data_IF_847575844699
#
_entry.id   IF_847575844699
#
_cell.length_a   1.000
_cell.length_b   1.000
_cell.length_c   1.000
_cell.angle_alpha   90.00
_cell.angle_beta   90.00
_cell.angle_gamma   90.00
#
_symmetry.space_group_name_H-M   'P 1'
#
loop_
_entity.id
_entity.type
_entity.pdbx_description
1 polymer ?
#
# COMPACT_ATOMS: atom_id res chain seq x y z
N UNK A 1 -13.87 -11.30 -20.46
CA UNK A 1 -14.63 -10.16 -19.24
C UNK A 1 -13.51 -9.12 -19.51
N UNK A 2 -13.98 -7.83 -20.27
CA UNK A 2 -13.17 -6.57 -19.83
C UNK A 2 -13.37 -6.20 -19.05
N UNK A 3 -12.18 -5.87 -18.65
CA UNK A 3 -12.04 -4.98 -17.21
C UNK A 3 -11.59 -3.70 -17.48
N UNK A 4 -12.57 -3.15 -16.84
CA UNK A 4 -12.59 -1.68 -16.60
C UNK A 4 -11.46 -0.68 -15.84
N UNK A 5 -10.23 0.04 -16.75
CA UNK A 5 -9.15 0.64 -15.78
C UNK A 5 -9.65 1.87 -16.11
N UNK A 6 -9.59 2.87 -14.89
CA UNK A 6 -9.62 4.48 -14.62
C UNK A 6 -8.54 4.38 -14.21
N UNK A 7 -8.08 5.24 -14.31
CA UNK A 7 -6.98 6.65 -14.48
C UNK A 7 -7.44 8.00 -13.74
N UNK A 8 -6.96 7.94 -12.19
CA UNK A 8 -7.51 8.84 -11.75
C UNK A 8 -6.98 10.44 -11.74
N UNK A 9 -7.64 11.14 -11.39
CA UNK A 9 -6.76 12.35 -11.78
C UNK A 9 -6.72 12.98 -10.21
N UNK A 10 -5.60 13.37 -9.86
CA UNK A 10 -4.10 13.15 -8.52
C UNK A 10 -4.26 14.82 -8.14
N UNK A 11 -4.84 15.73 -9.09
CA UNK A 11 -4.63 17.07 -8.65
C UNK A 11 -5.55 17.36 -7.29
N UNK A 12 -4.80 17.98 -6.00
CA UNK A 12 -5.48 18.52 -5.17
C UNK A 12 -5.45 17.17 -3.96
N UNK A 13 -5.02 15.77 -4.33
CA UNK A 13 -4.83 14.71 -3.63
C UNK A 13 -3.60 15.09 -2.77
N UNK A 14 -3.37 14.52 -1.71
CA UNK A 14 -2.47 13.53 -0.49
C UNK A 14 -2.52 12.59 -0.16
N UNK A 15 -1.67 12.07 -0.63
CA UNK A 15 -1.59 10.52 -0.01
C UNK A 15 -0.52 10.42 0.93
N UNK A 16 -0.50 9.90 1.81
CA UNK A 16 -0.21 9.66 3.41
C UNK A 16 0.41 8.16 3.45
N UNK A 17 1.23 7.57 3.95
CA UNK A 17 1.31 6.09 4.16
C UNK A 17 0.86 5.51 5.59
N UNK A 18 0.01 5.18 5.55
CA UNK A 18 -1.08 4.77 6.94
C UNK A 18 -0.17 3.68 7.24
N UNK A 19 0.76 2.04 6.53
CA UNK A 19 0.88 1.08 6.94
C UNK A 19 2.47 1.02 5.90
N UNK A 20 3.09 0.48 6.93
CA UNK A 20 5.10 0.69 6.35
C UNK A 20 4.19 -0.68 4.17
N UNK A 21 5.30 -0.88 3.38
CA UNK A 21 5.41 -1.69 2.59
C UNK A 21 5.23 -3.06 3.02
N UNK A 22 3.91 -3.98 2.73
CA UNK A 22 4.18 -5.41 3.00
C UNK A 22 3.93 -6.30 1.48
N UNK A 23 4.85 -6.97 1.68
CA UNK A 23 5.02 -8.53 0.90
C UNK A 23 3.27 -8.90 0.58
N UNK A 24 3.38 -8.65 -0.85
CA UNK A 24 1.34 -9.00 -1.18
C UNK A 24 1.81 -10.64 -0.94
N UNK A 25 0.78 -11.38 -0.24
CA UNK A 25 0.61 -13.05 -0.88
C UNK A 25 -0.78 -13.03 -1.36
N UNK A 26 -0.58 -13.35 -2.18
CA UNK A 26 -1.30 -14.28 -3.43
C UNK A 26 -2.21 -15.39 -2.75
N UNK A 27 -1.49 -16.35 -1.54
CA UNK A 27 -2.24 -16.81 -0.57
C UNK A 27 -1.74 -16.78 1.00
N UNK A 28 -2.32 -16.27 1.69
CA UNK A 28 -1.98 -16.08 3.00
C UNK A 28 -1.79 -17.49 3.65
N UNK A 29 -2.82 -18.55 3.50
CA UNK A 29 -2.26 -19.84 4.54
C UNK A 29 -0.78 -20.35 3.99
N UNK A 30 -0.56 -20.45 2.87
CA UNK A 30 0.88 -21.00 2.26
C UNK A 30 1.61 -19.87 2.18
N UNK A 31 1.71 -18.74 2.43
CA UNK A 31 3.13 -17.63 2.39
C UNK A 31 3.31 -17.05 0.93
N UNK A 32 2.27 -17.87 -0.05
CA UNK A 32 2.46 -17.96 -0.99
C UNK A 32 2.64 -16.30 -1.81
N UNK A 33 4.15 -16.03 -2.07
CA UNK A 33 4.18 -14.02 -2.33
C UNK A 33 3.66 -14.23 -3.72
N UNK A 34 2.57 -13.09 -3.97
CA UNK A 34 2.22 -12.75 -4.76
C UNK A 34 3.17 -12.03 -6.15
N UNK A 35 3.10 -12.44 -6.99
CA UNK A 35 4.21 -11.81 -7.97
C UNK A 35 3.43 -10.86 -9.56
N UNK A 36 4.05 -9.81 -10.26
CA UNK A 36 3.51 -9.45 -11.21
C UNK A 36 3.27 -10.42 -12.11
N UNK A 37 2.38 -10.68 -13.14
CA UNK A 37 1.92 -11.54 -14.73
C UNK A 37 3.22 -11.10 -15.22
N UNK A 38 3.38 -9.46 -15.68
CA UNK A 38 4.34 -9.43 -16.73
C UNK A 38 5.72 -9.28 -16.62
N UNK A 39 6.05 -8.87 -15.57
CA UNK A 39 7.52 -8.44 -14.61
C UNK A 39 8.43 -9.57 -14.59
N UNK A 40 7.08 -10.45 -13.47
CA UNK A 40 7.15 -11.05 -12.44
C UNK A 40 8.24 -10.85 -11.48
N UNK A 41 7.71 -9.56 -11.08
CA UNK A 41 8.31 -8.88 -10.15
C UNK A 41 7.35 -9.33 -8.93
N UNK A 42 8.08 -9.27 -7.46
CA UNK A 42 7.44 -9.59 -6.41
C UNK A 42 6.39 -8.21 -5.92
N UNK A 43 4.76 -8.05 -5.74
CA UNK A 43 4.41 -7.36 -5.28
C UNK A 43 4.16 -6.99 -3.63
N UNK A 44 4.19 -5.73 -3.34
CA UNK A 44 3.99 -5.26 -2.71
C UNK A 44 2.44 -4.10 -1.82
N UNK A 45 1.95 -4.67 -1.00
CA UNK A 45 0.84 -3.14 -0.51
C UNK A 45 1.11 -2.41 0.56
N UNK A 46 1.36 -1.02 -0.13
CA UNK A 46 0.90 -0.09 0.98
C UNK A 46 -0.53 0.75 1.13
N UNK A 47 -1.07 0.71 2.28
CA UNK A 47 -2.35 1.47 2.76
C UNK A 47 -1.68 3.07 3.26
N UNK A 48 -2.45 3.77 1.80
CA UNK A 48 -2.13 5.06 2.18
C UNK A 48 -3.64 5.89 2.31
N UNK A 49 -3.50 6.82 3.31
CA UNK A 49 -4.25 7.94 3.39
C UNK A 49 -4.51 8.74 2.71
N UNK A 50 -5.29 8.56 1.24
CA UNK A 50 -6.04 9.73 0.70
C UNK A 50 -6.69 10.85 1.43
N UNK A 51 -6.15 11.96 0.68
CA UNK A 51 -7.07 13.12 1.43
C UNK A 51 -7.68 13.90 0.06
N UNK A 52 -8.57 14.34 -0.57
CA UNK A 52 -9.29 15.19 -1.20
C UNK A 52 -10.27 15.75 -0.53
N UNK A 53 -10.37 16.97 -0.98
CA UNK A 53 -11.68 17.99 -0.90
C UNK A 53 -12.36 17.52 0.44
N UNK A 54 -11.41 17.99 1.82
CA UNK A 54 -11.62 17.85 2.87
C UNK A 54 -12.22 16.25 3.01
N UNK A 55 -12.39 15.74 2.78
CA UNK A 55 -12.31 14.26 2.80
C UNK A 55 -11.02 13.23 3.11
N UNK A 56 -10.63 12.09 3.85
CA UNK A 56 -10.18 10.95 4.14
C UNK A 56 -10.50 9.88 3.65
N UNK A 57 -9.74 8.98 3.06
CA UNK A 57 -10.59 7.68 2.92
C UNK A 57 -9.20 6.99 2.65
N UNK A 58 -9.02 5.41 3.01
CA UNK A 58 -7.60 4.33 3.22
C UNK A 58 -7.73 4.02 1.98
N UNK A 59 -6.73 4.15 1.18
CA UNK A 59 -6.40 2.79 0.25
C UNK A 59 -5.22 1.97 0.15
N UNK A 60 -5.74 0.76 -0.33
CA UNK A 60 -4.85 -0.11 -0.09
C UNK A 60 -3.84 -1.01 -1.99
N UNK A 61 -2.81 0.16 -2.22
CA UNK A 61 -2.07 0.62 -3.56
C UNK A 61 -1.05 -0.88 -3.52
N UNK A 62 -1.27 -2.09 -4.60
CA UNK A 62 -0.23 -2.56 -4.88
C UNK A 62 0.73 -1.94 -5.75
N UNK A 63 1.91 -2.01 -5.11
CA UNK A 63 3.10 -1.79 -6.26
C UNK A 63 4.22 -2.83 -6.98
N UNK A 64 4.63 -3.17 -7.92
CA UNK A 64 6.03 -4.04 -8.20
C UNK A 64 7.20 -3.31 -7.27
N UNK A 65 7.91 -5.14 -7.07
CA UNK A 65 9.41 -4.79 -6.65
C UNK A 65 9.94 -3.92 -7.44
N UNK A 66 11.01 -2.86 -6.92
CA UNK A 66 11.76 -1.76 -7.48
C UNK A 66 10.40 -0.67 -7.52
N UNK A 67 9.30 -0.40 -7.86
CA UNK A 67 8.49 0.46 -7.59
C UNK A 67 8.32 1.28 -6.20
N UNK A 68 9.15 0.48 -5.09
CA UNK A 68 8.54 1.28 -3.46
C UNK A 68 9.37 1.29 -3.00
N UNK A 69 9.72 2.28 -2.18
CA UNK A 69 11.08 2.20 -1.13
C UNK A 69 10.21 1.32 0.16
N UNK A 70 11.15 0.45 0.33
CA UNK A 70 10.32 -0.69 1.59
C UNK A 70 10.84 -0.29 3.05
N UNK A 71 11.67 0.52 3.20
CA UNK A 71 11.78 1.58 4.62
C UNK A 71 10.53 2.42 4.91
N UNK A 72 9.30 2.95 4.12
CA UNK A 72 8.45 3.81 4.02
C UNK A 72 7.89 3.26 5.35
N UNK A 73 7.94 4.68 6.18
CA UNK A 73 7.13 4.42 7.42
C UNK A 73 5.93 5.15 7.67
N UNK A 74 4.80 5.12 8.65
CA UNK A 74 3.32 6.04 8.69
C UNK A 74 3.95 7.30 8.73
N UNK A 75 2.90 8.01 8.07
CA UNK A 75 3.62 9.26 8.00
C UNK A 75 3.78 10.08 6.77
N UNK A 76 4.69 9.32 6.47
CA UNK A 76 5.47 9.40 4.94
C UNK A 76 4.68 10.06 3.80
N UNK A 77 4.93 11.73 3.45
CA UNK A 77 4.12 11.60 2.21
C UNK A 77 4.56 11.31 0.74
N UNK A 78 3.66 10.62 -0.11
CA UNK A 78 4.27 9.88 -1.24
C UNK A 78 2.92 10.50 -2.22
N UNK A 79 3.42 10.37 -3.44
CA UNK A 79 2.75 10.52 -4.49
C UNK A 79 2.60 9.21 -5.65
N UNK A 80 1.53 8.35 -5.47
CA UNK A 80 1.05 7.50 -6.40
C UNK A 80 1.75 8.00 -8.07
N UNK A 81 2.28 7.35 -8.93
CA UNK A 81 3.04 7.27 -10.33
C UNK A 81 2.29 6.01 -11.07
N UNK A 82 1.34 6.56 -11.91
CA UNK A 82 0.91 5.11 -12.77
C UNK A 82 -0.10 4.93 -11.96
N UNK A 83 -1.43 5.67 -11.13
CA UNK A 83 -2.10 4.92 -10.85
C UNK A 83 -3.14 4.61 -11.45
N UNK A 84 -3.94 3.32 -11.07
CA UNK A 84 -4.97 2.81 -11.57
C UNK A 84 -5.88 2.02 -10.53
N UNK A 85 -7.10 2.57 -11.10
CA UNK A 85 -8.23 2.00 -10.03
C UNK A 85 -8.79 0.97 -10.85
N UNK A 86 -9.38 0.09 -10.50
CA UNK A 86 -9.77 -1.32 -11.34
C UNK A 86 -11.29 -1.69 -10.35
N UNK A 87 -12.34 -1.52 -10.83
CA UNK A 87 -13.37 -1.70 -9.63
C UNK A 87 -13.86 -3.14 -10.12
N UNK A 88 -13.90 -4.21 -9.08
CA UNK A 88 -14.59 -5.42 -9.17
C UNK A 88 -15.99 -5.77 -8.45
N UNK A 89 -16.18 -6.94 -8.49
CA UNK A 89 -17.79 -6.99 -7.96
C UNK A 89 -17.43 -8.92 -8.30
N UNK A 90 -17.41 -9.48 -7.60
CA UNK A 90 -17.40 -10.91 -7.46
C UNK A 90 -18.66 -11.30 -6.91
N UNK A 91 -19.48 -12.90 -6.54
CA UNK A 91 -20.50 -13.19 -5.94
C UNK A 91 -19.71 -14.55 -5.61
N UNK A 92 -19.81 -14.63 -3.97
CA UNK A 92 -19.00 -16.06 -3.34
C UNK A 92 -19.79 -16.29 -1.97
N UNK A 93 -20.02 -17.73 -2.74
CA UNK A 93 -21.15 -18.19 -1.29
C UNK A 93 -22.68 -17.41 -1.42
N UNK A 94 -23.35 -16.73 -2.56
CA UNK A 94 -24.40 -15.84 -2.46
C UNK A 94 -24.39 -14.87 -2.10
N UNK A 95 -23.13 -13.94 -1.74
CA UNK A 95 -23.00 -12.82 -0.96
C UNK A 95 -22.19 -11.99 -2.46
N UNK A 96 -22.76 -10.72 -2.55
CA UNK A 96 -21.88 -10.10 -3.97
C UNK A 96 -20.71 -9.30 -2.90
N UNK A 97 -19.67 -9.76 -2.82
CA UNK A 97 -18.23 -8.50 -2.68
C UNK A 97 -17.95 -7.82 -3.81
N UNK A 98 -17.78 -6.73 -3.53
CA UNK A 98 -16.97 -5.22 -4.13
C UNK A 98 -16.12 -4.84 -3.57
N UNK A 99 -15.51 -3.76 -4.98
CA UNK A 99 -14.37 -2.80 -4.03
C UNK A 99 -14.05 -2.32 -5.55
N UNK A 100 -12.75 -1.65 -5.61
CA UNK A 100 -11.79 -0.76 -6.24
C UNK A 100 -10.47 -1.56 -5.49
N UNK A 101 -9.62 -1.83 -6.75
CA UNK A 101 -8.20 -2.53 -6.46
C UNK A 101 -7.56 -1.54 -7.23
N UNK A 102 -6.53 -0.92 -6.15
CA UNK A 102 -5.66 0.07 -6.51
C UNK A 102 -4.25 -0.52 -6.91
N UNK A 103 -3.73 -0.09 -7.92
CA UNK A 103 -2.23 -0.53 -8.22
C UNK A 103 -1.40 0.68 -9.37
N UNK A 104 -0.10 0.95 -8.74
CA UNK A 104 0.44 2.30 -9.50
C UNK A 104 2.01 1.27 -9.96
N UNK A 105 2.86 2.23 -10.56
CA UNK A 105 3.44 1.94 -11.24
C UNK A 105 4.84 1.96 -9.65
N UNK A 106 4.71 2.81 -9.28
CA UNK A 106 5.46 3.63 -8.10
C UNK A 106 4.98 4.65 -7.14
N UNK A 107 5.52 4.59 -6.07
CA UNK A 107 5.35 5.48 -5.04
C UNK A 107 6.61 6.30 -4.74
N UNK A 108 6.53 8.06 -5.38
CA UNK A 108 7.49 8.82 -5.62
C UNK A 108 7.36 9.30 -4.04
N UNK A 109 8.54 9.26 -3.43
CA UNK A 109 8.44 10.25 -2.24
C UNK A 109 8.43 11.85 -2.12
N UNK A 110 7.38 12.01 -1.77
CA UNK A 110 7.79 13.90 -0.76
C UNK A 110 7.93 13.95 -0.03
N UNK A 111 7.99 13.25 1.11
CA UNK A 111 8.64 13.96 2.58
C UNK A 111 8.67 11.85 3.05
N UNK A 112 9.30 12.16 3.49
CA UNK A 112 9.89 10.62 4.28
C UNK A 112 10.38 10.88 5.65
N UNK A 113 9.05 10.47 6.29
CA UNK A 113 9.21 10.56 7.76
C UNK A 113 10.42 9.16 7.91
N UNK A 114 11.59 9.27 8.73
CA UNK A 114 12.00 8.28 9.07
C UNK A 114 11.91 7.41 10.15
N UNK A 115 11.78 6.25 10.30
CA UNK A 115 11.43 5.71 11.79
C UNK A 115 13.21 5.59 12.16
N UNK A 116 12.91 6.11 13.09
CA UNK A 116 14.34 6.10 14.25
C UNK A 116 14.79 4.10 14.32
N UNK A 117 16.07 4.27 13.15
CA UNK A 117 16.76 2.82 13.37
C UNK A 117 17.02 2.71 14.75
N UNK A 118 16.16 1.11 15.47
CA UNK A 118 16.59 1.37 16.78
C UNK A 118 16.03 2.15 17.34
N UNK A 119 14.72 1.55 18.46
CA UNK A 119 14.35 1.18 19.83
C UNK A 119 13.80 -0.09 20.11
N UNK A 120 14.90 -0.93 20.03
CA UNK A 120 14.85 -1.94 20.81
C UNK A 120 14.55 -2.09 21.93
N UNK A 121 13.08 -2.15 22.19
CA UNK A 121 12.94 -2.28 23.76
C UNK A 121 14.06 -2.11 25.25
N UNK A 122 14.30 -0.58 25.27
CA UNK A 122 14.90 -0.20 26.55
C UNK A 122 14.52 -1.31 27.71
N UNK A 123 14.65 -2.44 28.28
CA UNK A 123 14.64 -3.08 29.53
C UNK A 123 14.66 -2.19 30.77
N UNK A 124 14.10 -1.60 31.90
CA UNK A 124 14.29 -0.76 33.37
C UNK A 124 15.05 -1.52 33.40
N UNK A 125 16.88 -1.19 33.53
CA UNK A 125 17.74 -1.92 34.14
C UNK A 125 17.11 -2.02 35.69
N UNK A 126 16.92 -2.79 36.32
CA UNK A 126 16.80 -3.05 37.69
C UNK A 126 17.27 -2.27 38.92
N UNK A 127 17.14 -1.29 39.84
CA UNK A 127 18.23 -0.83 40.60
C UNK A 127 17.74 -1.78 41.61
N UNK A 128 19.32 -2.66 42.17
CA UNK A 128 19.35 -3.32 43.45
C UNK A 128 19.87 -2.30 44.54
N UNK A 129 18.66 -2.31 45.60
CA UNK A 129 19.22 -1.55 47.17
C UNK A 129 19.45 -2.43 48.17
#
# INVERSE_FOLDING_TARGET
>A
MARITIRPDLTGTVHMVASPPAVKLADASTGLVATDRESGATLYTVQLVETYDGTAQLIKVTVPEGGVDTSLAPGSVVRPVGLVATPWANVFNGQVSNGVAYRAESLSVLSAVALPADAAVAAPKAAKS
#
